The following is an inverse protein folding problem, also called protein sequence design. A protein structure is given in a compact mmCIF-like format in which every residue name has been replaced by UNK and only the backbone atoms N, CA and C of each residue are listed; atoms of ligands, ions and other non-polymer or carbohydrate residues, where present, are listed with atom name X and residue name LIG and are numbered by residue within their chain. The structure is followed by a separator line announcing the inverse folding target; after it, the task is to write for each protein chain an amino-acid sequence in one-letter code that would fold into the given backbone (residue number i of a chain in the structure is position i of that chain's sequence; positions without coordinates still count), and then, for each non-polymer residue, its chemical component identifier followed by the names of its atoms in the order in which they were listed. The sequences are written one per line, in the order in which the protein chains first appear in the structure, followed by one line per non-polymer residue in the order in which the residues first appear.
data_IF_941573269721
#
_entry.id   IF_941573269721
#
_cell.length_a   1.000
_cell.length_b   1.000
_cell.length_c   1.000
_cell.angle_alpha   90.00
_cell.angle_beta   90.00
_cell.angle_gamma   90.00
#
_symmetry.space_group_name_H-M   'P 1'
#
loop_
_entity.id
_entity.type
_entity.pdbx_description
1 polymer ?
#
# COMPACT_ATOMS: atom_id res chain seq x y z
N UNK A 1 55.48 17.71 -2.32
CA UNK A 1 54.57 18.23 -2.53
C UNK A 1 53.16 17.27 -2.84
N UNK A 2 52.60 16.61 -1.91
CA UNK A 2 51.99 15.84 -2.02
C UNK A 2 50.43 15.81 -2.23
N UNK A 3 50.11 15.02 -3.44
CA UNK A 3 48.53 14.80 -3.87
C UNK A 3 47.93 13.83 -2.70
N UNK A 4 46.61 14.85 -2.45
CA UNK A 4 45.57 14.31 -1.45
C UNK A 4 44.04 14.29 -2.54
N UNK A 5 44.06 12.84 -2.98
CA UNK A 5 43.17 12.48 -4.23
C UNK A 5 42.11 12.08 -2.67
N UNK A 6 41.05 13.15 -2.72
CA UNK A 6 39.79 12.67 -2.27
C UNK A 6 38.57 12.10 -2.69
N UNK A 7 38.61 11.19 -3.14
CA UNK A 7 37.28 10.43 -3.73
C UNK A 7 36.14 10.66 -3.03
N UNK A 8 35.35 11.64 -2.59
CA UNK A 8 34.46 11.72 -1.68
C UNK A 8 33.05 11.04 -1.94
N UNK A 9 32.58 9.67 -2.30
CA UNK A 9 31.66 8.97 -2.59
C UNK A 9 31.02 9.60 -1.52
N UNK A 10 29.91 10.38 -1.82
CA UNK A 10 28.70 10.89 -0.77
C UNK A 10 27.70 9.54 -0.70
N UNK A 11 28.05 8.85 0.77
CA UNK A 11 26.51 8.08 1.16
C UNK A 11 26.08 9.07 1.03
N UNK A 12 24.76 8.29 0.53
CA UNK A 12 23.04 9.12 0.96
C UNK A 12 22.83 9.45 2.69
N UNK A 13 22.32 10.64 2.96
CA UNK A 13 21.86 11.05 4.12
C UNK A 13 20.48 10.34 4.54
N UNK A 14 19.98 10.44 5.90
CA UNK A 14 18.76 9.51 5.92
C UNK A 14 17.59 9.84 5.09
N UNK A 15 17.20 11.17 4.58
CA UNK A 15 16.11 11.53 3.79
C UNK A 15 16.57 10.38 2.15
N UNK A 16 18.01 10.37 1.84
CA UNK A 16 18.07 9.78 0.29
C UNK A 16 18.48 7.86 0.90
N UNK A 17 18.49 7.49 1.53
CA UNK A 17 18.32 6.33 2.13
C UNK A 17 16.91 5.57 2.27
N UNK A 18 15.95 6.87 2.90
CA UNK A 18 14.75 6.23 2.67
C UNK A 18 13.81 6.48 1.65
N UNK A 19 14.62 7.43 0.76
CA UNK A 19 13.94 7.21 -0.87
C UNK A 19 14.06 6.47 -1.58
N UNK A 20 15.63 5.36 -1.22
CA UNK A 20 15.92 3.70 -1.51
C UNK A 20 15.21 3.26 -1.11
N UNK A 21 15.07 3.04 0.32
CA UNK A 21 13.77 2.21 0.84
C UNK A 21 12.21 2.12 0.45
N UNK A 22 12.39 3.36 -0.36
CA UNK A 22 10.64 3.45 -0.83
C UNK A 22 10.56 3.09 -2.17
N UNK A 23 11.62 3.19 -3.29
CA UNK A 23 11.61 2.53 -4.14
C UNK A 23 11.79 0.96 -4.24
N UNK A 24 12.44 0.58 -3.09
CA UNK A 24 12.45 -0.58 -3.16
C UNK A 24 11.39 -1.58 -2.46
N UNK A 25 10.34 -0.99 -2.28
CA UNK A 25 9.10 -1.27 -1.67
C UNK A 25 7.77 -1.21 -2.78
N UNK A 26 8.04 -0.58 -4.25
CA UNK A 26 7.61 -0.30 -5.08
C UNK A 26 6.99 -1.75 -5.26
N UNK A 27 7.27 -2.19 -5.66
CA UNK A 27 6.84 -3.77 -6.49
C UNK A 27 5.75 -4.64 -5.34
N UNK A 28 6.10 -4.19 -4.14
CA UNK A 28 5.16 -4.81 -3.07
C UNK A 28 4.06 -4.43 -2.38
N UNK A 29 4.16 -2.99 -2.91
CA UNK A 29 3.14 -2.26 -2.68
C UNK A 29 2.20 -2.44 -3.45
N UNK A 30 2.74 -1.93 -5.13
CA UNK A 30 1.85 -2.46 -6.16
C UNK A 30 1.30 -3.98 -6.04
N UNK A 31 1.88 -5.04 -5.61
CA UNK A 31 1.52 -6.26 -5.57
C UNK A 31 0.39 -6.15 -4.32
N UNK A 32 0.09 -5.60 -3.30
CA UNK A 32 -0.52 -5.59 -3.04
C UNK A 32 -1.65 -4.89 -2.94
N UNK A 33 -1.66 -3.48 -3.73
CA UNK A 33 -2.82 -3.34 -4.36
C UNK A 33 -3.71 -4.05 -5.17
N UNK A 34 -2.75 -4.63 -5.83
CA UNK A 34 -3.31 -5.87 -7.13
C UNK A 34 -4.29 -6.94 -6.01
N UNK A 35 -4.14 -7.31 -5.14
CA UNK A 35 -4.80 -8.39 -4.34
C UNK A 35 -5.66 -7.47 -3.92
N UNK A 36 -6.14 -6.45 -3.50
CA UNK A 36 -7.07 -5.77 -2.99
C UNK A 36 -8.24 -5.39 -3.77
N UNK A 37 -7.54 -4.85 -5.33
CA UNK A 37 -8.09 -4.84 -6.41
C UNK A 37 -8.58 -5.86 -7.26
N UNK A 38 -8.23 -7.46 -6.79
CA UNK A 38 -8.73 -8.77 -7.32
C UNK A 38 -9.88 -9.05 -6.38
N UNK A 39 -9.79 -8.62 -4.94
CA UNK A 39 -10.98 -9.07 -4.08
C UNK A 39 -12.17 -8.29 -3.99
N UNK A 40 -11.88 -6.71 -4.87
CA UNK A 40 -12.89 -5.99 -5.43
C UNK A 40 -13.56 -6.24 -6.25
N UNK A 41 -12.99 -6.58 -7.04
CA UNK A 41 -13.77 -7.98 -8.28
C UNK A 41 -14.37 -8.55 -8.06
N UNK A 42 -13.67 -9.89 -7.49
CA UNK A 42 -14.14 -10.62 -6.82
C UNK A 42 -15.36 -10.79 -5.76
N UNK A 43 -15.41 -9.58 -5.03
CA UNK A 43 -16.86 -9.59 -4.33
C UNK A 43 -18.03 -8.77 -5.42
N UNK A 44 -17.29 -7.91 -6.65
CA UNK A 44 -18.37 -7.94 -7.49
C UNK A 44 -19.00 -8.76 -8.02
N UNK A 45 -18.30 -9.55 -8.08
CA UNK A 45 -18.89 -11.12 -9.24
C UNK A 45 -19.48 -12.14 -7.91
N UNK A 46 -19.27 -12.23 -6.54
CA UNK A 46 -20.08 -12.62 -6.01
C UNK A 46 -19.01 -14.12 -5.60
N UNK A 47 -17.55 -13.90 -6.14
CA UNK A 47 -16.72 -14.78 -5.68
C UNK A 47 -16.25 -14.91 -4.83
N UNK A 48 -15.89 -13.70 -4.62
CA UNK A 48 -14.62 -13.84 -3.15
C UNK A 48 -15.28 -14.50 -2.15
N UNK A 49 -14.13 -15.67 -1.70
CA UNK A 49 -14.33 -16.44 -0.71
C UNK A 49 -13.56 -15.78 0.60
N UNK A 50 -13.72 -16.96 1.08
CA UNK A 50 -12.94 -16.41 2.38
C UNK A 50 -11.72 -16.45 2.68
N UNK A 51 -10.59 -17.34 1.79
CA UNK A 51 -9.16 -16.99 1.32
C UNK A 51 -8.81 -15.89 0.82
N UNK A 52 -9.53 -15.32 -0.28
CA UNK A 52 -9.27 -14.58 -1.14
C UNK A 52 -9.76 -12.98 -0.30
N UNK A 53 -10.54 -12.87 0.45
CA UNK A 53 -10.92 -11.57 1.27
C UNK A 53 -9.85 -11.76 2.58
N UNK A 54 -9.21 -12.70 3.32
CA UNK A 54 -8.12 -13.11 4.51
C UNK A 54 -6.92 -12.55 3.91
N UNK A 55 -6.55 -12.90 2.45
CA UNK A 55 -5.26 -12.24 1.77
C UNK A 55 -5.45 -10.88 1.75
N UNK A 56 -6.33 -10.39 1.27
CA UNK A 56 -7.10 -8.94 0.86
C UNK A 56 -7.21 -7.94 2.15
N UNK A 57 -7.49 -8.42 3.39
CA UNK A 57 -7.18 -7.74 4.55
C UNK A 57 -5.51 -7.88 5.46
N UNK A 58 -4.87 -9.01 4.41
CA UNK A 58 -3.45 -8.87 5.35
C UNK A 58 -2.69 -7.93 3.86
N UNK A 59 -3.27 -7.43 2.73
CA UNK A 59 -2.81 -6.47 2.27
C UNK A 59 -2.85 -4.92 2.23
N UNK A 60 -4.08 -5.30 2.70
CA UNK A 60 -4.13 -3.75 3.46
C UNK A 60 -4.16 -3.39 5.01
N UNK A 61 -3.52 -4.49 5.61
CA UNK A 61 -2.77 -4.26 6.78
C UNK A 61 -0.82 -3.84 6.62
N UNK A 62 -0.60 -4.27 5.66
CA UNK A 62 0.43 -4.68 5.16
C UNK A 62 1.17 -3.04 4.53
N UNK A 63 0.01 -2.57 3.85
CA UNK A 63 0.00 -1.56 3.50
C UNK A 63 0.14 -0.31 4.13
N UNK A 64 -1.28 -0.29 5.39
CA UNK A 64 -1.09 0.69 6.21
C UNK A 64 0.14 0.90 6.84
N UNK A 65 1.05 -0.24 7.43
CA UNK A 65 2.42 -0.08 8.17
C UNK A 65 3.15 0.28 7.38
N UNK A 66 3.58 -0.11 5.69
CA UNK A 66 4.06 0.80 5.11
C UNK A 66 4.01 1.94 4.83
N UNK A 67 3.09 2.37 4.54
CA UNK A 67 2.81 3.78 3.97
C UNK A 67 2.96 4.57 5.26
N UNK A 68 2.94 4.06 6.77
CA UNK A 68 2.59 4.99 7.84
C UNK A 68 4.41 5.25 8.09
N UNK A 69 5.24 4.14 7.73
CA UNK A 69 6.20 4.34 7.98
C UNK A 69 7.26 5.20 6.86
N UNK A 70 7.12 5.22 5.59
CA UNK A 70 7.34 6.19 4.85
C UNK A 70 6.36 7.75 5.30
N UNK A 71 5.12 8.29 5.96
CA UNK A 71 4.88 9.54 6.31
C UNK A 71 3.86 9.66 5.17
N UNK A 72 3.17 8.71 4.67
CA UNK A 72 1.71 8.86 4.23
C UNK A 72 0.17 8.68 5.08
N UNK A 73 0.00 9.36 5.74
CA UNK A 73 -1.21 9.35 6.72
C UNK A 73 -2.48 9.07 6.60
N UNK A 74 -2.76 9.74 5.65
CA UNK A 74 -3.79 9.68 4.37
C UNK A 74 -3.59 8.29 3.92
N UNK A 75 -2.64 7.36 3.42
CA UNK A 75 -2.49 6.69 2.68
C UNK A 75 -3.00 5.30 3.68
N UNK A 76 -1.77 5.59 4.85
CA UNK A 76 -2.18 4.77 6.24
C UNK A 76 -3.96 4.67 6.93
N UNK A 77 -4.82 5.76 6.79
CA UNK A 77 -6.04 5.68 7.49
C UNK A 77 -7.28 5.09 5.78
N UNK A 78 -6.65 5.84 4.77
CA UNK A 78 -7.07 4.27 3.75
C UNK A 78 -7.11 2.94 3.40
N UNK A 79 -5.78 2.54 3.87
CA UNK A 79 -5.67 1.03 3.98
C UNK A 79 -6.03 0.35 5.11
N UNK A 80 -6.17 1.06 6.19
CA UNK A 80 -6.95 0.84 7.53
C UNK A 80 -8.23 1.08 7.53
N UNK A 81 -8.71 1.34 7.24
CA UNK A 81 -10.67 1.32 6.26
C UNK A 81 -10.65 0.31 5.74
N UNK A 82 -9.82 0.06 4.71
CA UNK A 82 -9.77 -1.01 3.83
C UNK A 82 -9.86 -2.63 4.91
N UNK A 83 -8.70 -2.99 5.43
CA UNK A 83 -8.30 -3.60 6.36
C UNK A 83 -10.07 -4.06 6.67
N UNK A 84 -10.33 -3.16 8.24
CA UNK A 84 -11.84 -3.22 8.42
C UNK A 84 -12.88 -3.96 8.13
N UNK A 85 -12.90 -3.14 6.66
CA UNK A 85 -14.07 -3.70 6.37
C UNK A 85 -13.85 -5.21 5.79
N UNK A 86 -12.60 -5.24 5.12
CA UNK A 86 -12.48 -6.87 5.04
C UNK A 86 -12.71 -7.92 5.84
N UNK A 87 -12.49 -7.07 7.62
CA UNK A 87 -12.24 -8.08 8.35
C UNK A 87 -13.40 -8.75 8.60
N UNK A 88 -13.43 -10.06 9.37
CA UNK A 88 -14.08 -11.22 9.90
C UNK A 88 -14.80 -11.69 8.59
N UNK A 89 -16.17 -12.50 8.85
CA UNK A 89 -16.73 -13.09 8.16
C UNK A 89 -18.21 -13.05 7.98
N UNK A 90 -18.33 -11.65 8.43
CA UNK A 90 -19.73 -11.00 7.74
C UNK A 90 -20.31 -11.08 6.81
N UNK A 91 -21.08 -10.91 5.73
CA UNK A 91 -20.79 -10.21 4.20
C UNK A 91 -20.83 -9.36 4.07
N UNK A 92 -20.85 -8.87 3.09
CA UNK A 92 -20.04 -7.67 2.79
C UNK A 92 -21.47 -7.25 1.60
N UNK A 93 -22.05 -6.14 2.23
CA UNK A 93 -23.24 -5.66 1.61
C UNK A 93 -22.67 -4.61 0.06
N UNK A 94 -23.59 -4.43 -0.58
CA UNK A 94 -23.33 -3.41 -1.42
C UNK A 94 -23.05 -1.72 -1.13
N UNK A 95 -23.34 -1.47 -0.22
CA UNK A 95 -22.97 -0.16 0.11
C UNK A 95 -21.52 -0.24 0.46
N UNK A 96 -21.33 -1.32 1.61
CA UNK A 96 -19.55 -1.29 1.73
C UNK A 96 -18.77 -2.23 0.68
N UNK A 97 -19.58 -2.64 -0.42
CA UNK A 97 -18.82 -2.46 -1.90
C UNK A 97 -18.48 -1.61 -2.83
N UNK A 98 -19.53 -0.52 -2.52
CA UNK A 98 -19.07 0.37 -2.91
C UNK A 98 -18.53 1.81 -2.36
N UNK A 99 -17.88 1.19 -1.10
CA UNK A 99 -17.38 2.30 -0.10
C UNK A 99 -15.89 1.48 -0.73
N UNK A 100 -15.31 0.19 -0.52
CA UNK A 100 -14.26 -0.92 -0.98
C UNK A 100 -13.76 0.35 -2.10
N UNK A 101 -14.34 -0.06 -2.88
CA UNK A 101 -14.10 0.61 -4.58
C UNK A 101 -13.32 2.37 -4.59
N UNK A 102 -14.24 3.03 -3.89
CA UNK A 102 -13.96 4.34 -3.55
C UNK A 102 -12.92 4.33 -2.91
N UNK A 103 -12.79 3.67 -1.71
CA UNK A 103 -11.43 3.77 -1.20
C UNK A 103 -10.22 3.43 -1.46
N UNK A 104 -10.33 2.71 -2.35
CA UNK A 104 -9.16 1.92 -3.36
C UNK A 104 -8.87 3.02 -4.27
N UNK A 105 -9.77 3.23 -4.92
CA UNK A 105 -9.25 4.70 -5.99
C UNK A 105 -8.52 5.75 -5.40
N UNK A 106 -9.14 6.21 -4.51
CA UNK A 106 -7.85 6.76 -3.22
C UNK A 106 -6.68 7.08 -2.80
N UNK A 107 -6.50 5.50 -2.28
CA UNK A 107 -5.45 4.95 -1.92
C UNK A 107 -4.36 4.61 -3.20
N UNK A 108 -4.87 4.08 -4.21
CA UNK A 108 -4.15 4.35 -5.55
C UNK A 108 -3.51 5.64 -5.60
N UNK A 109 -4.83 7.21 -6.00
CA UNK A 109 -3.93 8.20 -6.15
C UNK A 109 -3.45 8.84 -4.95
N UNK A 110 -3.46 8.30 -3.81
CA UNK A 110 -2.30 8.79 -2.63
C UNK A 110 -0.63 8.10 -2.68
N UNK A 111 -0.73 6.81 -2.96
CA UNK A 111 0.56 6.10 -3.52
C UNK A 111 1.07 6.76 -4.50
N UNK A 112 0.11 6.82 -6.08
CA UNK A 112 0.71 6.97 -6.89
C UNK A 112 1.37 8.70 -6.86
N UNK A 113 0.67 9.76 -5.91
CA UNK A 113 1.55 11.01 -5.98
C UNK A 113 2.41 11.35 -4.99
N UNK A 114 3.09 9.83 -4.42
CA UNK A 114 4.76 10.33 -4.26
C UNK A 114 5.45 9.50 -4.80
N UNK A 115 4.78 8.64 -5.99
CA UNK A 115 5.96 8.34 -7.12
C UNK A 115 6.01 9.49 -7.99
N UNK A 116 5.31 9.92 -7.94
CA UNK A 116 5.50 11.32 -8.89
C UNK A 116 6.11 12.60 -8.21
#
# INVERSE_FOLDING_TARGET
MNMINSSNGSQPDLPGKLEAVWKNNLPKIAGRVLTLRFAEQSLAQGTLDQVGRKEAESAAHKLAGILGTFGLPQGTALASKIEVLLSGDAHIDDEQRQELASLLKELETEIRSREA
#
